data_IF_746114421571
#
_entry.id   IF_746114421571
#
_cell.length_a   1.000
_cell.length_b   1.000
_cell.length_c   1.000
_cell.angle_alpha   90.00
_cell.angle_beta   90.00
_cell.angle_gamma   90.00
#
_symmetry.space_group_name_H-M   'P 1'
#
loop_
_entity.id
_entity.type
_entity.pdbx_description
1 polymer ?
#
# COMPACT_ATOMS: atom_id res chain seq x y z
N UNK A 1 -19.47 10.92 -7.33
CA UNK A 1 -18.91 11.24 -6.15
C UNK A 1 -18.18 10.73 -5.48
N UNK A 2 -17.11 11.10 -5.30
CA UNK A 2 -16.67 10.66 -4.13
C UNK A 2 -15.90 11.43 -2.48
N UNK A 3 -15.97 10.95 -1.62
CA UNK A 3 -15.58 11.90 -0.23
C UNK A 3 -14.52 10.52 0.47
N UNK A 4 -14.00 11.52 1.07
CA UNK A 4 -12.83 10.46 2.42
C UNK A 4 -12.38 11.29 3.47
N UNK A 5 -13.00 11.07 4.89
CA UNK A 5 -12.92 11.59 5.92
C UNK A 5 -11.18 11.21 6.65
N UNK A 6 -10.69 12.26 7.23
CA UNK A 6 -9.21 12.27 7.62
C UNK A 6 -9.07 13.50 9.22
N UNK A 7 -8.14 12.30 10.09
CA UNK A 7 -8.31 13.08 11.24
C UNK A 7 -7.30 13.76 11.21
N UNK A 8 -7.06 15.20 11.75
CA UNK A 8 -6.14 15.65 12.10
C UNK A 8 -4.56 15.58 12.48
N UNK A 9 -5.04 14.20 13.67
CA UNK A 9 -4.09 13.88 14.50
C UNK A 9 -4.09 12.11 14.93
N UNK A 10 -3.26 11.63 15.18
CA UNK A 10 -3.44 10.31 15.31
C UNK A 10 -4.24 9.56 16.06
N UNK A 11 -5.61 9.24 16.23
CA UNK A 11 -6.71 8.35 16.83
C UNK A 11 -7.62 9.81 17.34
N UNK A 12 -7.52 10.63 16.23
CA UNK A 12 -8.62 12.06 16.70
C UNK A 12 -9.61 11.56 16.28
N UNK A 13 -10.65 12.23 16.09
CA UNK A 13 -11.86 12.62 15.71
C UNK A 13 -11.65 12.66 13.90
N UNK A 14 -12.08 12.21 13.01
CA UNK A 14 -12.22 12.50 11.81
C UNK A 14 -12.84 13.76 11.03
N UNK A 15 -11.82 14.99 11.61
CA UNK A 15 -12.76 16.32 11.09
C UNK A 15 -12.27 16.94 9.72
N UNK A 16 -11.48 16.52 9.03
CA UNK A 16 -11.21 16.98 8.07
C UNK A 16 -12.02 16.08 6.83
N UNK A 17 -12.64 16.92 5.97
CA UNK A 17 -13.63 16.21 4.78
C UNK A 17 -13.17 16.61 3.86
N UNK A 18 -12.57 15.62 2.77
CA UNK A 18 -12.32 15.57 1.31
C UNK A 18 -13.78 15.02 0.15
N UNK A 19 -14.26 16.15 -0.58
CA UNK A 19 -15.02 15.94 -1.47
C UNK A 19 -15.36 16.05 -2.45
N UNK A 20 -15.35 15.17 -3.99
CA UNK A 20 -15.01 15.38 -5.05
C UNK A 20 -16.12 15.11 -5.83
N UNK A 21 -16.52 15.91 -7.43
CA UNK A 21 -16.91 15.29 -8.43
C UNK A 21 -16.53 14.08 -9.12
N UNK A 22 -17.04 14.01 -10.62
CA UNK A 22 -16.60 13.57 -11.88
C UNK A 22 -15.38 13.77 -12.09
N UNK A 23 -14.00 13.08 -12.28
CA UNK A 23 -12.85 13.57 -12.75
C UNK A 23 -11.79 14.36 -11.79
N UNK A 24 -11.81 14.55 -10.25
CA UNK A 24 -11.65 15.53 -9.41
C UNK A 24 -12.48 16.34 -9.69
N UNK A 25 -13.04 16.78 -10.51
CA UNK A 25 -13.74 18.25 -10.59
C UNK A 25 -14.27 18.79 -8.65
N UNK A 26 -14.66 19.97 -8.77
CA UNK A 26 -15.45 20.49 -7.63
C UNK A 26 -14.85 20.03 -6.38
N UNK A 27 -13.17 19.87 -6.01
CA UNK A 27 -12.52 19.04 -5.05
C UNK A 27 -12.90 20.28 -3.90
N UNK A 28 -14.06 19.63 -3.07
CA UNK A 28 -13.90 20.66 -1.87
C UNK A 28 -13.26 20.01 -0.44
N UNK A 29 -12.73 20.93 0.24
CA UNK A 29 -12.01 20.53 1.23
C UNK A 29 -12.81 21.56 2.15
N UNK A 30 -13.15 20.61 3.89
CA UNK A 30 -14.01 21.18 4.93
C UNK A 30 -13.46 20.79 6.12
N UNK A 31 -13.59 21.28 6.71
CA UNK A 31 -13.15 20.80 8.24
C UNK A 31 -14.30 21.50 9.47
N UNK A 32 -14.89 20.26 9.98
CA UNK A 32 -15.77 20.82 11.18
C UNK A 32 -17.16 21.36 10.54
N UNK A 33 -17.65 20.78 9.18
CA UNK A 33 -18.49 21.62 8.39
C UNK A 33 -18.23 22.99 7.58
N UNK A 34 -17.28 23.76 7.64
CA UNK A 34 -16.38 24.56 7.13
C UNK A 34 -15.85 24.40 6.29
N UNK A 35 -16.03 25.27 5.17
CA UNK A 35 -15.28 24.96 3.67
C UNK A 35 -14.35 25.91 3.75
N UNK A 36 -13.28 25.22 3.58
CA UNK A 36 -12.01 25.55 3.94
C UNK A 36 -11.36 26.30 2.03
N UNK A 37 -11.97 25.77 1.09
CA UNK A 37 -11.86 25.61 0.13
C UNK A 37 -12.74 24.93 -1.31
N UNK A 38 -12.43 25.48 -2.68
CA UNK A 38 -12.37 24.47 -3.52
C UNK A 38 -11.97 24.63 -4.70
N UNK A 39 -11.28 23.62 -5.55
CA UNK A 39 -10.96 23.51 -6.54
C UNK A 39 -11.73 22.98 -7.84
N UNK A 40 -11.63 23.67 -8.49
CA UNK A 40 -12.32 23.68 -10.09
C UNK A 40 -10.85 22.43 -11.16
N UNK A 41 -10.02 22.80 -11.29
CA UNK A 41 -8.94 22.51 -12.30
C UNK A 41 -9.31 21.11 -11.86
N UNK A 42 -9.65 20.31 -10.92
CA UNK A 42 -9.63 18.74 -11.76
C UNK A 42 -8.74 17.57 -11.00
N UNK A 43 -7.95 16.75 -11.59
CA UNK A 43 -6.83 15.51 -11.32
C UNK A 43 -5.71 16.70 -11.87
N UNK A 44 -5.59 17.20 -13.14
CA UNK A 44 -4.77 17.87 -13.11
C UNK A 44 -3.79 18.99 -12.06
N UNK A 45 -4.43 19.58 -11.65
CA UNK A 45 -4.03 21.08 -10.42
C UNK A 45 -3.92 20.00 -9.13
N UNK A 46 -5.02 19.14 -8.77
CA UNK A 46 -4.26 17.98 -7.67
C UNK A 46 -3.13 17.44 -7.84
N UNK A 47 -2.44 17.10 -9.33
CA UNK A 47 -1.63 16.63 -9.48
C UNK A 47 0.07 17.69 -8.87
N UNK A 48 -0.50 18.72 -9.01
CA UNK A 48 0.63 19.75 -8.93
C UNK A 48 0.50 19.88 -7.77
N UNK A 49 -0.14 19.53 -6.83
CA UNK A 49 -0.39 19.81 -4.97
C UNK A 49 -1.21 21.25 -5.14
N UNK A 50 -1.83 21.23 -4.43
CA UNK A 50 -2.66 22.32 -3.81
C UNK A 50 -2.85 22.75 -1.74
N UNK A 51 -2.40 23.88 -1.80
CA UNK A 51 -2.21 24.43 -0.65
C UNK A 51 -3.50 24.79 0.16
N UNK A 52 -4.08 24.83 1.08
CA UNK A 52 -5.03 25.25 1.90
C UNK A 52 -4.81 25.78 3.15
N UNK A 53 -5.45 26.39 4.26
CA UNK A 53 -4.79 27.24 5.31
C UNK A 53 -5.83 27.23 5.87
N UNK A 54 -5.46 26.18 7.43
CA UNK A 54 -6.11 25.74 8.30
C UNK A 54 -6.44 26.94 9.24
N UNK A 55 -7.37 27.01 10.13
CA UNK A 55 -7.82 27.76 10.44
C UNK A 55 -6.64 28.18 12.20
N UNK A 56 -5.71 27.15 12.11
CA UNK A 56 -4.80 27.63 13.50
C UNK A 56 -3.41 27.98 12.43
N UNK A 57 -3.77 28.30 11.58
CA UNK A 57 -2.77 28.88 10.61
C UNK A 57 -1.47 27.63 10.01
N UNK A 58 -1.38 26.41 10.21
CA UNK A 58 -1.13 25.57 9.71
C UNK A 58 -1.29 25.38 8.22
N UNK A 59 -0.38 24.86 7.52
CA UNK A 59 -0.72 24.44 5.67
C UNK A 59 -1.09 23.18 5.05
N UNK A 60 -1.92 22.95 5.22
CA UNK A 60 -2.84 21.70 4.37
C UNK A 60 -2.40 21.23 3.12
N UNK A 61 -1.51 20.53 2.65
CA UNK A 61 -0.96 20.21 0.85
C UNK A 61 -1.94 18.96 1.16
N UNK A 62 -2.94 19.19 -0.36
CA UNK A 62 -3.59 18.10 -1.01
C UNK A 62 -2.69 17.48 -2.28
N UNK A 63 -2.43 16.51 -2.74
CA UNK A 63 -1.72 16.03 -3.46
C UNK A 63 -2.70 14.80 -4.51
N UNK A 64 -2.86 14.58 -5.81
CA UNK A 64 -3.25 13.81 -5.62
C UNK A 64 -2.20 12.76 -6.76
N UNK A 65 -2.14 11.03 -6.19
CA UNK A 65 -0.99 10.69 -6.76
C UNK A 65 -1.41 9.85 -8.06
N UNK A 66 -1.15 9.91 -8.68
CA UNK A 66 -1.30 8.78 -10.30
C UNK A 66 -0.40 7.86 -10.77
N UNK A 67 -0.71 6.76 -10.52
CA UNK A 67 0.42 5.92 -10.83
C UNK A 67 -0.10 4.45 -11.85
N UNK A 68 -0.01 3.92 -12.46
CA UNK A 68 -0.21 2.75 -13.18
C UNK A 68 -1.64 2.00 -12.79
N UNK A 69 -1.03 2.10 -11.38
CA UNK A 69 -2.29 1.11 -10.13
C UNK A 69 -2.19 1.15 -9.16
N UNK A 70 -2.27 3.05 -9.23
CA UNK A 70 -3.15 3.68 -7.73
C UNK A 70 -3.63 5.23 -8.09
N UNK A 71 -4.59 5.22 -7.75
CA UNK A 71 -4.97 6.71 -7.56
C UNK A 71 -5.21 6.97 -5.97
N UNK A 72 -4.52 7.91 -5.19
CA UNK A 72 -4.68 8.12 -4.33
C UNK A 72 -4.53 9.60 -4.22
N UNK A 73 -4.91 10.14 -2.66
CA UNK A 73 -4.59 11.32 -2.13
C UNK A 73 -3.83 11.46 -1.56
N UNK A 74 -2.66 12.19 -1.22
CA UNK A 74 -1.44 12.20 0.00
C UNK A 74 -2.06 13.94 0.38
N UNK A 75 -2.27 13.87 1.84
CA UNK A 75 -2.88 14.93 2.06
C UNK A 75 -2.17 15.16 3.60
N UNK A 76 -1.14 16.09 3.54
CA UNK A 76 -0.08 16.40 4.48
C UNK A 76 -0.50 17.69 5.47
N UNK A 77 0.11 17.58 6.10
CA UNK A 77 -0.52 19.19 7.22
C UNK A 77 1.33 19.46 7.68
N UNK A 78 1.94 20.91 7.27
CA UNK A 78 3.11 21.27 7.12
C UNK A 78 3.85 20.43 7.04
N UNK A 79 3.93 19.20 5.78
CA UNK A 79 4.67 18.75 5.23
C UNK A 79 4.63 16.81 5.89
N UNK A 80 3.76 16.59 6.90
CA UNK A 80 4.04 15.54 7.84
C UNK A 80 2.45 15.02 7.20
N UNK A 81 2.75 13.70 6.52
CA UNK A 81 1.44 13.15 5.92
C UNK A 81 0.12 13.13 6.83
N UNK A 82 -1.00 13.01 6.84
CA UNK A 82 -2.01 13.16 7.88
C UNK A 82 -2.66 11.73 7.99
N UNK A 83 -2.67 10.74 9.34
CA UNK A 83 -3.17 9.98 9.64
C UNK A 83 -4.34 9.49 8.83
N UNK A 84 -4.38 7.92 7.79
CA UNK A 84 -4.91 7.60 7.29
C UNK A 84 -5.21 8.00 5.85
N UNK A 85 -4.55 8.77 5.80
CA UNK A 85 -3.95 9.21 3.87
C UNK A 85 -3.64 8.02 2.98
N UNK A 86 -3.63 8.04 1.94
CA UNK A 86 -3.10 6.99 1.28
C UNK A 86 -1.18 7.05 1.16
N UNK A 87 -0.76 8.13 1.61
CA UNK A 87 0.83 8.16 1.96
C UNK A 87 1.11 8.25 3.05
N UNK A 88 -0.14 8.11 4.47
CA UNK A 88 0.67 7.63 5.80
C UNK A 88 0.98 6.05 5.85
N UNK A 89 2.53 6.17 6.11
CA UNK A 89 3.64 5.13 6.46
C UNK A 89 2.84 3.96 6.91
N UNK A 90 1.98 4.37 8.42
CA UNK A 90 1.20 3.18 9.18
C UNK A 90 0.48 2.40 7.96
N UNK A 91 -0.20 2.93 7.20
CA UNK A 91 -1.23 2.04 6.28
C UNK A 91 -0.86 2.25 5.25
N UNK A 92 0.51 2.38 4.80
CA UNK A 92 1.01 1.57 3.50
C UNK A 92 1.42 0.29 4.47
N UNK A 93 2.01 0.23 4.97
CA UNK A 93 2.59 -0.98 6.03
C UNK A 93 1.39 -1.96 6.38
N UNK A 94 0.43 -1.53 7.43
CA UNK A 94 -0.81 -2.57 7.16
C UNK A 94 -1.24 -3.16 6.08
N UNK A 95 -1.24 -2.13 5.08
CA UNK A 95 -1.75 -2.71 3.48
C UNK A 95 -1.03 -3.76 3.39
N UNK A 96 0.14 -3.75 3.16
CA UNK A 96 1.36 -4.63 2.40
C UNK A 96 0.99 -5.95 3.69
N UNK A 97 1.08 -6.22 4.56
CA UNK A 97 1.14 -6.79 5.81
C UNK A 97 -0.49 -7.57 5.71
N UNK A 98 -1.52 -6.97 5.44
CA UNK A 98 -2.63 -7.69 5.04
C UNK A 98 -2.93 -8.51 3.45
N UNK A 99 -2.29 -7.87 2.37
CA UNK A 99 -2.10 -8.12 1.68
C UNK A 99 -1.28 -9.73 1.59
N UNK A 100 0.15 -8.98 1.78
CA UNK A 100 1.14 -10.60 2.58
C UNK A 100 0.02 -11.58 3.09
N UNK A 101 -0.60 -11.51 4.11
CA UNK A 101 -1.65 -12.61 4.95
C UNK A 101 -2.49 -12.95 3.60
N UNK A 102 -3.37 -12.67 3.20
CA UNK A 102 -4.35 -12.67 2.07
C UNK A 102 -3.68 -13.62 1.07
N UNK A 103 -2.25 -13.32 0.26
CA UNK A 103 -1.47 -14.19 -0.48
C UNK A 103 -0.91 -16.03 0.09
N UNK A 104 -1.16 -15.52 1.60
CA UNK A 104 0.04 -16.13 2.60
C UNK A 104 -1.48 -17.79 2.47
N UNK A 105 -2.60 -16.97 2.89
CA UNK A 105 -3.90 -17.79 3.08
C UNK A 105 -4.24 -18.62 1.74
N UNK A 106 -4.26 -17.66 0.91
CA UNK A 106 -4.41 -18.08 -0.39
C UNK A 106 -3.87 -19.11 -0.98
N UNK A 107 -2.20 -19.34 -0.76
CA UNK A 107 -1.28 -20.07 -1.06
C UNK A 107 -1.25 -21.83 -0.19
N UNK A 108 -1.84 -20.94 0.82
CA UNK A 108 -1.39 -22.25 1.89
C UNK A 108 -2.87 -23.14 1.37
N UNK A 109 -4.26 -22.36 1.16
CA UNK A 109 -5.50 -23.11 0.62
C UNK A 109 -5.56 -23.98 -0.58
N UNK A 110 -4.69 -23.64 -1.94
CA UNK A 110 -4.20 -24.35 -2.72
C UNK A 110 -3.50 -25.66 -2.78
N UNK A 111 -2.76 -25.45 -1.68
CA UNK A 111 -1.96 -26.62 -1.69
C UNK A 111 -2.56 -27.08 -0.83
N UNK A 112 -3.11 -26.86 0.29
CA UNK A 112 -4.13 -28.03 0.84
C UNK A 112 -5.37 -28.70 -0.45
N UNK A 113 -5.76 -27.81 -0.89
CA UNK A 113 -7.14 -28.26 -1.90
C UNK A 113 -6.02 -29.94 -3.00
N UNK A 114 -5.06 -28.98 -3.56
CA UNK A 114 -4.19 -30.02 -4.31
C UNK A 114 -3.71 -31.35 -3.49
N UNK A 115 -3.63 -31.14 -2.34
CA UNK A 115 -2.81 -32.72 -1.36
C UNK A 115 -4.17 -33.44 -1.49
N UNK A 116 -5.20 -32.36 -1.16
CA UNK A 116 -6.68 -33.52 -0.83
C UNK A 116 -7.04 -33.85 -2.67
N UNK A 117 -7.23 -32.81 -2.86
CA UNK A 117 -7.78 -33.44 -4.37
C UNK A 117 -6.60 -34.74 -5.25
N UNK A 118 -5.77 -34.79 -5.14
CA UNK A 118 -4.28 -35.97 -5.14
C UNK A 118 -4.62 -35.82 -6.77
N UNK A 119 -4.43 -34.55 -7.43
CA UNK A 119 -4.13 -34.30 -8.41
C UNK A 119 -3.21 -34.20 -9.09
N UNK A 120 -2.65 -35.07 -10.01
CA UNK A 120 -1.54 -34.91 -10.74
C UNK A 120 -1.31 -33.65 -11.72
N UNK A 121 -2.49 -32.82 -11.88
CA UNK A 121 -1.66 -31.72 -12.92
C UNK A 121 -2.19 -30.73 -11.90
N UNK A 122 -2.34 -30.51 -10.44
CA UNK A 122 -2.06 -29.71 -9.63
C UNK A 122 -0.63 -29.89 -8.89
N UNK A 123 -0.28 -31.01 -8.59
CA UNK A 123 1.02 -31.48 -8.67
C UNK A 123 1.90 -30.80 -9.77
N UNK A 124 2.18 -30.93 -10.64
CA UNK A 124 2.91 -30.63 -11.89
C UNK A 124 3.05 -29.16 -11.76
N UNK A 125 1.94 -28.11 -11.81
CA UNK A 125 2.23 -26.94 -11.63
C UNK A 125 2.60 -26.56 -10.35
N UNK A 126 3.18 -27.12 -9.20
CA UNK A 126 3.92 -26.63 -8.11
C UNK A 126 3.09 -26.53 -6.97
N UNK A 127 1.28 -26.87 -7.34
CA UNK A 127 0.34 -26.77 -6.09
C UNK A 127 0.69 -27.67 -5.05
N UNK A 128 0.99 -27.73 -4.21
CA UNK A 128 1.13 -29.14 -2.63
C UNK A 128 1.49 -28.15 -1.67
N UNK A 129 2.38 -29.39 -1.38
CA UNK A 129 3.65 -29.14 -0.19
C UNK A 129 4.40 -27.55 -0.37
N UNK A 130 4.94 -27.39 -1.97
CA UNK A 130 5.75 -26.45 -1.77
C UNK A 130 4.87 -24.83 -1.40
N UNK A 131 3.37 -24.78 -2.24
CA UNK A 131 2.19 -24.20 -2.08
C UNK A 131 2.42 -23.21 -0.31
N UNK A 132 2.04 -24.45 0.36
CA UNK A 132 2.05 -24.32 1.66
C UNK A 132 3.24 -23.79 2.37
N UNK A 133 4.71 -24.54 2.15
CA UNK A 133 5.91 -23.51 2.59
C UNK A 133 5.66 -22.13 2.27
N UNK A 134 5.37 -21.98 1.02
CA UNK A 134 5.48 -20.49 0.41
C UNK A 134 4.64 -19.35 1.22
N UNK A 135 3.66 -20.11 1.18
CA UNK A 135 2.25 -19.69 2.02
C UNK A 135 2.66 -19.46 3.60
N UNK A 136 3.66 -20.35 4.29
CA UNK A 136 4.03 -20.25 5.77
C UNK A 136 5.02 -18.95 5.18
N UNK A 137 5.87 -18.66 4.30
CA UNK A 137 7.10 -17.89 4.39
C UNK A 137 6.68 -16.70 4.41
N UNK A 138 5.66 -16.33 3.62
CA UNK A 138 4.89 -15.42 3.31
C UNK A 138 4.10 -14.69 4.35
N UNK A 139 3.74 -15.57 5.36
CA UNK A 139 2.66 -15.42 6.37
C UNK A 139 4.14 -14.69 7.58
N UNK A 140 5.16 -15.61 7.53
CA UNK A 140 6.09 -14.92 8.31
C UNK A 140 6.58 -13.50 7.98
N UNK A 141 6.80 -13.25 6.87
CA UNK A 141 7.27 -12.08 6.30
C UNK A 141 5.68 -11.14 6.58
N UNK A 142 4.88 -11.13 6.38
CA UNK A 142 3.97 -10.51 6.65
C UNK A 142 3.34 -10.11 7.97
N UNK A 143 4.24 -11.13 8.94
CA UNK A 143 4.12 -10.84 10.36
C UNK A 143 5.21 -10.05 11.13
N UNK A 144 6.47 -9.78 10.33
CA UNK A 144 7.67 -8.96 10.26
C UNK A 144 7.43 -7.56 9.90
N UNK A 145 6.26 -7.61 8.44
CA UNK A 145 6.15 -6.38 8.11
C UNK A 145 5.29 -5.84 8.57
N UNK A 146 4.01 -6.16 9.25
CA UNK A 146 3.30 -5.64 10.46
C UNK A 146 3.61 -4.90 11.80
N UNK A 147 4.98 -5.49 12.35
CA UNK A 147 5.82 -5.33 13.18
C UNK A 147 6.68 -3.78 12.68
N UNK A 148 6.58 -3.64 11.54
CA UNK A 148 7.29 -2.64 10.81
C UNK A 148 9.10 -2.51 10.37
N UNK A 149 8.89 -3.55 10.65
CA UNK A 149 10.47 -4.18 10.04
C UNK A 149 10.84 -3.66 8.43
N UNK A 150 11.82 -2.92 7.77
CA UNK A 150 12.12 -2.24 6.42
C UNK A 150 12.30 -3.64 5.86
N UNK A 151 13.08 -4.63 6.18
CA UNK A 151 13.70 -5.56 5.38
C UNK A 151 12.51 -6.60 5.05
N UNK A 152 11.64 -6.81 6.24
CA UNK A 152 10.61 -8.04 5.89
C UNK A 152 9.77 -7.80 4.40
N UNK A 153 9.19 -6.47 4.08
CA UNK A 153 8.66 -6.60 3.04
C UNK A 153 9.15 -6.50 1.35
N UNK A 154 10.74 -6.01 1.82
CA UNK A 154 11.61 -6.12 0.98
C UNK A 154 12.44 -7.13 0.55
N UNK A 155 12.41 -8.20 1.60
CA UNK A 155 12.72 -9.99 1.23
C UNK A 155 11.38 -10.32 0.54
N UNK A 156 9.93 -9.70 0.84
CA UNK A 156 9.13 -10.69 0.32
C UNK A 156 8.68 -9.91 -1.45
N UNK A 157 9.14 -8.90 -1.38
CA UNK A 157 9.35 -8.18 -2.61
C UNK A 157 10.59 -8.79 -3.60
N UNK A 158 11.75 -9.17 -3.25
CA UNK A 158 12.50 -9.74 -3.97
C UNK A 158 11.92 -11.29 -4.19
N UNK A 159 11.63 -12.11 -3.21
CA UNK A 159 11.20 -13.44 -3.20
C UNK A 159 9.99 -13.71 -4.18
N UNK A 160 8.75 -12.69 -4.78
CA UNK A 160 7.74 -12.48 -5.25
C UNK A 160 8.76 -12.14 -7.18
N UNK A 161 9.46 -11.08 -7.39
CA UNK A 161 10.26 -11.09 -8.48
C UNK A 161 10.81 -12.29 -8.72
N UNK A 162 11.83 -13.30 -7.80
CA UNK A 162 12.40 -14.44 -8.41
C UNK A 162 11.05 -15.65 -8.29
N UNK A 163 10.05 -15.51 -7.75
CA UNK A 163 8.80 -16.58 -8.16
C UNK A 163 8.31 -15.90 -9.73
N UNK A 164 8.34 -14.58 -9.72
CA UNK A 164 7.98 -13.81 -11.33
C UNK A 164 8.76 -14.48 -12.42
N UNK A 165 9.68 -14.33 -12.04
CA UNK A 165 11.04 -14.78 -13.45
C UNK A 165 10.63 -16.66 -13.39
N UNK A 166 10.66 -17.05 -12.52
CA UNK A 166 10.27 -18.78 -12.49
C UNK A 166 9.03 -19.07 -13.40
N UNK A 167 8.25 -18.50 -13.16
CA UNK A 167 7.07 -18.89 -13.95
C UNK A 167 7.23 -18.44 -14.95
N UNK A 168 7.62 -17.01 -15.50
CA UNK A 168 7.82 -16.25 -16.87
C UNK A 168 9.02 -17.17 -17.42
N UNK A 169 9.98 -17.90 -17.16
CA UNK A 169 10.73 -18.99 -17.62
C UNK A 169 10.33 -20.04 -17.86
N UNK A 170 9.03 -20.58 -17.11
CA UNK A 170 8.44 -22.11 -17.43
C UNK A 170 7.59 -21.71 -18.53
N UNK A 171 7.19 -20.62 -18.63
CA UNK A 171 6.04 -20.81 -19.34
C UNK A 171 6.32 -20.24 -20.96
N UNK A 172 7.79 -19.54 -20.92
CA UNK A 172 8.32 -19.31 -22.04
C UNK A 172 8.89 -21.33 -22.67
N UNK A 173 9.55 -21.28 -22.11
CA UNK A 173 10.41 -22.82 -22.20
C UNK A 173 8.86 -24.06 -22.68
N UNK A 174 7.79 -24.09 -21.75
CA UNK A 174 7.03 -25.05 -22.16
C UNK A 174 6.10 -24.52 -23.75
N UNK A 175 6.29 -23.25 -24.14
CA UNK A 175 5.50 -22.82 -25.44
C UNK A 175 4.53 -22.23 -24.96
N UNK A 176 4.00 -21.85 -24.06
CA UNK A 176 3.07 -21.03 -23.32
C UNK A 176 3.32 -19.51 -23.69
N UNK A 177 1.55 -19.09 -23.56
CA UNK A 177 1.58 -17.65 -24.07
C UNK A 177 1.94 -16.92 -22.07
N UNK A 178 2.40 -15.85 -22.30
CA UNK A 178 2.48 -15.05 -21.44
C UNK A 178 1.36 -14.66 -20.80
N UNK A 179 0.90 -15.46 -18.96
CA UNK A 179 -0.73 -14.44 -18.64
C UNK A 179 -0.33 -13.17 -18.33
N UNK A 180 -0.68 -11.94 -19.15
CA UNK A 180 -0.70 -10.34 -19.22
C UNK A 180 -1.00 -10.10 -17.87
N UNK A 181 -2.26 -10.85 -17.42
CA UNK A 181 -2.96 -10.70 -16.25
C UNK A 181 -2.49 -10.84 -15.08
N UNK A 182 -1.45 -11.64 -15.33
CA UNK A 182 -0.96 -12.39 -13.74
C UNK A 182 0.25 -11.60 -13.50
N UNK A 183 0.86 -10.98 -14.44
CA UNK A 183 2.44 -10.37 -14.69
C UNK A 183 1.66 -8.79 -13.99
N UNK A 184 0.84 -8.18 -14.47
CA UNK A 184 -0.21 -7.16 -13.83
C UNK A 184 -0.55 -6.86 -12.04
N UNK A 185 -1.19 -8.14 -12.01
CA UNK A 185 -1.05 -8.54 -10.33
C UNK A 185 -0.08 -8.69 -9.86
N UNK A 186 0.87 -8.75 -10.20
CA UNK A 186 2.39 -9.24 -9.62
C UNK A 186 3.26 -8.22 -9.93
N UNK A 187 2.92 -7.58 -10.52
CA UNK A 187 3.62 -5.89 -10.64
C UNK A 187 3.27 -4.72 -9.69
N UNK A 188 1.97 -5.29 -9.30
CA UNK A 188 0.90 -4.39 -8.08
C UNK A 188 1.25 -4.75 -7.37
N UNK A 189 1.07 -5.84 -6.63
CA UNK A 189 2.03 -6.34 -5.38
C UNK A 189 4.10 -6.39 -5.10
N UNK A 190 4.59 -6.26 -6.26
CA UNK A 190 6.03 -6.04 -5.88
C UNK A 190 5.77 -4.42 -5.93
N UNK A 191 5.06 -3.16 -6.20
CA UNK A 191 4.98 -2.41 -6.03
C UNK A 191 4.73 -1.79 -4.68
N UNK A 192 3.91 -2.39 -3.87
CA UNK A 192 3.20 -2.65 -2.80
C UNK A 192 4.33 -2.27 -1.44
N UNK A 193 4.95 -3.69 -1.91
CA UNK A 193 5.83 -3.96 -1.05
C UNK A 193 7.10 -3.06 -0.79
N UNK A 194 7.97 -2.87 -2.04
CA UNK A 194 8.97 -1.79 -1.72
C UNK A 194 8.23 -0.48 -1.64
N UNK A 195 7.20 0.07 -1.59
CA UNK A 195 6.53 1.53 -1.16
C UNK A 195 6.37 0.90 0.84
N UNK A 196 5.92 -0.20 1.07
CA UNK A 196 5.86 -0.56 2.53
C UNK A 196 6.93 -0.67 3.18
N UNK A 197 8.48 -1.15 2.41
CA UNK A 197 9.95 -1.70 2.85
C UNK A 197 10.13 0.36 3.53
N UNK A 198 9.52 1.62 1.99
CA UNK A 198 10.12 2.79 2.25
C UNK A 198 9.47 3.09 3.71
N UNK A 199 8.39 3.08 3.41
CA UNK A 199 7.63 3.54 4.90
C UNK A 199 7.46 3.17 6.34
N UNK A 200 7.93 1.55 6.31
CA UNK A 200 8.45 1.12 7.53
C UNK A 200 10.53 1.73 7.75
N UNK A 201 10.51 2.02 6.87
CA UNK A 201 12.34 2.66 7.23
C UNK A 201 11.72 4.13 7.99
N UNK A 202 10.78 5.07 6.98
CA UNK A 202 10.69 6.14 7.23
C UNK A 202 10.41 6.17 8.89
N UNK A 203 8.97 5.12 9.39
CA UNK A 203 8.62 5.41 10.63
C UNK A 203 10.15 4.90 11.71
N UNK A 204 10.69 4.41 11.14
CA UNK A 204 11.80 3.36 12.13
C UNK A 204 12.84 5.12 12.55
N UNK A 205 13.17 5.53 11.28
CA UNK A 205 13.74 6.78 11.41
C UNK A 205 12.96 7.90 12.23
N UNK A 206 11.87 8.09 12.29
CA UNK A 206 11.44 8.95 12.75
C UNK A 206 11.05 8.61 14.51
N UNK A 207 11.37 7.51 14.96
CA UNK A 207 11.13 6.80 16.17
C UNK A 207 12.57 7.01 17.08
N UNK A 208 13.56 6.86 15.89
CA UNK A 208 15.22 6.96 16.23
C UNK A 208 15.09 8.62 16.81
N UNK A 209 14.77 9.63 15.85
CA UNK A 209 15.09 10.79 15.98
C UNK A 209 14.32 11.09 17.10
N UNK A 210 13.08 10.87 17.65
CA UNK A 210 12.01 11.42 18.38
C UNK A 210 13.17 11.06 20.22
N UNK A 211 13.29 9.41 20.00
CA UNK A 211 14.56 9.03 20.83
C UNK A 211 15.49 9.78 21.21
N UNK A 212 16.31 10.47 20.06
CA UNK A 212 17.36 11.24 20.22
C UNK A 212 17.11 12.39 20.71
N UNK A 213 16.45 13.25 20.73
CA UNK A 213 15.76 14.65 21.14
C UNK A 213 15.75 14.53 22.39
N UNK A 214 14.55 13.07 22.42
CA UNK A 214 14.59 13.17 24.04
C UNK A 214 15.57 12.71 25.39
N UNK A 215 17.10 12.62 24.84
CA UNK A 215 17.95 12.40 25.11
C UNK A 215 19.04 13.51 25.45
N UNK A 216 18.65 14.53 24.52
CA UNK A 216 19.67 16.01 24.72
C UNK A 216 18.91 16.64 25.78
N UNK A 217 19.88 17.00 27.18
CA UNK A 217 19.38 17.76 28.88
C UNK A 217 19.14 19.05 28.11
#
# INVERSE_FOLDING_TARGET
>A
MGSKKLALEAGGPPRLELSWGWRWKQFTVTLDGKVLGTVDGGADELKRGVFFTLPDGSSLNVLLLSGAFHSGLSVSRNGEALPGSDTDPVQQVKRAANLLYFLAGLNTLLGVVAMVARSDVLEAVGMGLGSIIFGLVVAVLGFFTYRGAPAAPMLAGVLYIADALFTVADTVTSGGRAPIFAIIIRIYIIVTLFRAAKAAGDLRRRAQEEAGVSLQP
#
